data_IF_999387819761
#
_entry.id   IF_999387819761
#
_cell.length_a   1.000
_cell.length_b   1.000
_cell.length_c   1.000
_cell.angle_alpha   90.00
_cell.angle_beta   90.00
_cell.angle_gamma   90.00
#
_symmetry.space_group_name_H-M   'P 1'
#
loop_
_entity.id
_entity.type
_entity.pdbx_description
1 polymer ?
#
# COMPACT_ATOMS: atom_id res chain seq x y z
N UNK A 1 -16.26 -14.95 -35.87
CA UNK A 1 -15.03 -14.33 -35.11
C UNK A 1 -15.53 -13.37 -34.99
N UNK A 2 -15.49 -13.15 -33.39
CA UNK A 2 -16.39 -11.71 -32.93
C UNK A 2 -15.28 -10.77 -32.74
N UNK A 3 -15.08 -9.58 -33.80
CA UNK A 3 -14.45 -8.48 -33.51
C UNK A 3 -14.62 -8.04 -32.11
N UNK A 4 -13.66 -8.46 -31.01
CA UNK A 4 -13.78 -7.04 -29.91
C UNK A 4 -12.65 -6.07 -30.56
N UNK A 5 -13.84 -4.64 -30.35
CA UNK A 5 -13.37 -3.13 -30.48
C UNK A 5 -13.18 -2.98 -28.71
N UNK A 6 -11.45 -2.88 -28.96
CA UNK A 6 -11.29 -2.42 -27.60
C UNK A 6 -11.44 -0.85 -27.36
N UNK A 7 -12.54 -0.32 -26.86
CA UNK A 7 -12.46 1.06 -27.01
C UNK A 7 -10.98 1.67 -26.33
N UNK A 8 -10.85 2.77 -27.67
CA UNK A 8 -9.59 3.75 -27.07
C UNK A 8 -9.97 4.19 -25.56
N UNK A 9 -8.93 4.10 -24.50
CA UNK A 9 -8.66 4.29 -23.23
C UNK A 9 -9.19 5.90 -22.98
N UNK A 10 -10.29 6.26 -22.64
CA UNK A 10 -10.49 7.22 -22.20
C UNK A 10 -9.54 7.58 -21.27
N UNK A 11 -8.95 9.09 -20.78
CA UNK A 11 -8.43 9.61 -20.30
C UNK A 11 -8.40 9.26 -18.77
N UNK A 12 -7.99 9.05 -17.74
CA UNK A 12 -7.97 9.04 -16.35
C UNK A 12 -9.11 9.68 -15.82
N UNK A 13 -9.25 10.92 -16.25
CA UNK A 13 -9.70 12.18 -15.50
C UNK A 13 -11.45 11.99 -16.24
N UNK A 14 -11.67 11.36 -17.85
CA UNK A 14 -12.65 11.02 -18.13
C UNK A 14 -13.42 9.82 -17.42
N UNK A 15 -12.80 8.83 -17.00
CA UNK A 15 -12.62 7.65 -16.77
C UNK A 15 -13.43 7.96 -15.18
N UNK A 16 -12.79 8.62 -14.10
CA UNK A 16 -13.55 9.25 -13.06
C UNK A 16 -14.80 9.97 -13.17
N UNK A 17 -14.92 10.77 -13.91
CA UNK A 17 -16.07 11.67 -14.64
C UNK A 17 -17.39 10.67 -14.57
N UNK A 18 -16.85 9.43 -15.71
CA UNK A 18 -17.96 8.62 -16.38
C UNK A 18 -18.68 8.20 -14.85
N UNK A 19 -17.39 7.90 -13.83
CA UNK A 19 -17.87 6.56 -12.85
C UNK A 19 -18.64 7.72 -11.54
N UNK A 20 -18.25 9.00 -11.57
CA UNK A 20 -19.24 9.96 -10.94
C UNK A 20 -20.57 10.12 -11.26
N UNK A 21 -20.40 9.64 -12.27
CA UNK A 21 -21.97 10.12 -12.93
C UNK A 21 -22.69 8.93 -13.00
N UNK A 22 -22.40 7.80 -13.62
CA UNK A 22 -22.87 6.22 -12.68
C UNK A 22 -22.99 6.60 -11.35
N UNK A 23 -22.38 6.42 -10.93
CA UNK A 23 -22.77 5.69 -9.22
C UNK A 23 -23.58 7.22 -8.53
N UNK A 24 -23.70 8.60 -9.08
CA UNK A 24 -24.83 9.33 -8.67
C UNK A 24 -24.04 10.08 -7.19
N UNK A 25 -22.49 10.10 -7.21
CA UNK A 25 -22.01 10.31 -6.14
C UNK A 25 -20.06 10.70 -6.71
N UNK A 26 -19.67 11.37 -5.57
CA UNK A 26 -18.97 11.86 -5.79
C UNK A 26 -17.59 10.35 -5.39
N UNK A 27 -16.42 10.45 -6.32
CA UNK A 27 -15.66 9.14 -5.82
C UNK A 27 -14.64 9.41 -4.77
N UNK A 28 -14.30 8.65 -3.96
CA UNK A 28 -13.34 8.70 -2.88
C UNK A 28 -11.97 8.78 -3.10
N UNK A 29 -10.95 8.53 -2.91
CA UNK A 29 -9.65 8.17 -3.24
C UNK A 29 -9.43 6.78 -3.18
N UNK A 30 -10.37 5.91 -2.59
CA UNK A 30 -10.14 4.63 -2.91
C UNK A 30 -10.55 3.77 -3.96
N UNK A 31 -11.97 4.78 -4.23
CA UNK A 31 -12.39 4.34 -5.87
C UNK A 31 -11.51 4.83 -6.92
N UNK A 32 -10.63 6.04 -6.67
CA UNK A 32 -9.83 6.84 -7.67
C UNK A 32 -8.86 5.26 -7.70
N UNK A 33 -8.44 4.80 -6.59
CA UNK A 33 -6.87 3.94 -6.75
C UNK A 33 -7.34 2.85 -7.26
N UNK A 34 -8.73 2.28 -7.04
CA UNK A 34 -9.32 1.24 -8.18
C UNK A 34 -9.54 0.99 -9.12
N UNK A 35 -10.01 2.76 -9.51
CA UNK A 35 -9.71 2.78 -11.10
C UNK A 35 -8.48 3.26 -11.65
N UNK A 36 -7.61 3.68 -10.99
CA UNK A 36 -5.96 3.78 -11.78
C UNK A 36 -5.68 2.01 -11.93
N UNK A 37 -6.19 1.55 -10.73
CA UNK A 37 -5.45 -0.05 -11.14
C UNK A 37 -6.07 -0.56 -12.62
N UNK A 38 -7.30 -0.12 -12.37
CA UNK A 38 -8.03 -1.19 -13.95
C UNK A 38 -7.32 -0.37 -14.97
N UNK A 39 -7.22 1.11 -15.09
CA UNK A 39 -7.08 1.59 -15.76
C UNK A 39 -5.31 1.60 -16.44
N UNK A 40 -4.91 1.25 -15.78
CA UNK A 40 -3.24 0.85 -15.81
C UNK A 40 -3.07 -0.60 -16.58
N UNK A 41 -3.98 -1.44 -15.69
CA UNK A 41 -4.37 -2.97 -16.35
C UNK A 41 -4.52 -2.82 -17.97
N UNK A 42 -5.51 -2.09 -18.20
CA UNK A 42 -6.22 -2.34 -20.02
C UNK A 42 -5.26 -1.22 -20.69
N UNK A 43 -4.75 -0.17 -20.24
CA UNK A 43 -3.52 0.87 -20.74
C UNK A 43 -2.47 0.00 -21.24
N UNK A 44 -1.98 -0.81 -20.57
CA UNK A 44 -0.95 -1.59 -20.52
C UNK A 44 -1.07 -2.72 -21.72
N UNK A 45 -2.28 -3.10 -22.09
CA UNK A 45 -2.71 -3.86 -22.89
C UNK A 45 -2.88 -3.29 -24.42
N UNK A 46 -3.11 -2.20 -24.38
CA UNK A 46 -3.72 -1.30 -26.01
C UNK A 46 -2.77 -0.22 -26.15
N UNK A 47 -1.42 -0.37 -25.77
CA UNK A 47 -0.85 0.74 -26.34
C UNK A 47 0.53 0.09 -26.51
N UNK A 48 1.36 -0.37 -27.28
CA UNK A 48 3.07 -0.08 -27.74
C UNK A 48 3.52 0.62 -27.41
N UNK A 49 3.25 1.26 -26.00
CA UNK A 49 4.40 2.48 -25.44
C UNK A 49 4.74 0.82 -23.96
N UNK A 50 5.89 0.67 -23.88
CA UNK A 50 6.39 0.05 -22.58
C UNK A 50 6.07 0.27 -21.42
N UNK A 51 4.86 0.42 -20.90
CA UNK A 51 4.12 0.43 -19.85
C UNK A 51 4.54 -0.75 -19.29
N UNK A 52 5.49 -1.39 -19.71
CA UNK A 52 5.61 -3.01 -18.96
C UNK A 52 4.99 -3.34 -17.31
N UNK A 53 3.89 -4.49 -17.14
CA UNK A 53 3.65 -4.18 -15.65
C UNK A 53 4.93 -4.73 -14.58
N UNK A 54 6.08 -4.32 -14.88
CA UNK A 54 7.48 -4.21 -14.40
C UNK A 54 7.11 -3.44 -12.96
N UNK A 55 5.76 -2.58 -13.07
CA UNK A 55 5.67 -1.46 -11.95
C UNK A 55 4.49 -2.28 -10.76
N UNK A 56 3.61 -2.84 -11.75
CA UNK A 56 2.55 -3.35 -11.24
C UNK A 56 3.19 -4.92 -10.20
N UNK A 57 4.29 -5.43 -10.72
CA UNK A 57 4.67 -6.67 -10.09
C UNK A 57 6.21 -6.19 -9.10
N UNK A 58 6.35 -5.22 -8.74
CA UNK A 58 7.51 -4.76 -8.11
C UNK A 58 8.43 -5.04 -8.68
N UNK A 59 9.89 -4.29 -8.02
CA UNK A 59 10.71 -3.71 -9.23
C UNK A 59 11.69 -4.90 -9.03
N UNK A 60 11.41 -6.20 -8.44
CA UNK A 60 12.19 -7.28 -8.48
C UNK A 60 13.29 -7.10 -7.84
N UNK A 61 13.39 -6.45 -7.07
CA UNK A 61 14.73 -6.42 -5.72
C UNK A 61 14.28 -6.96 -4.39
N UNK A 62 15.22 -8.06 -3.97
CA UNK A 62 14.84 -8.52 -2.44
C UNK A 62 14.95 -7.20 -1.33
N UNK A 63 13.76 -7.33 -0.32
CA UNK A 63 14.26 -6.28 0.59
C UNK A 63 15.26 -7.25 2.02
N UNK A 64 16.15 -6.37 1.85
CA UNK A 64 17.46 -6.24 3.20
C UNK A 64 16.85 -6.86 4.21
N UNK A 65 15.75 -8.31 4.60
CA UNK A 65 15.67 -8.43 5.67
C UNK A 65 15.58 -10.34 5.53
N UNK A 66 16.54 -10.22 6.51
CA UNK A 66 17.03 -11.89 7.07
C UNK A 66 15.77 -12.92 6.73
N UNK A 67 15.15 -13.81 6.07
CA UNK A 67 13.76 -14.56 6.23
C UNK A 67 14.11 -15.26 7.91
N UNK A 68 15.28 -15.63 8.06
CA UNK A 68 15.56 -16.06 9.59
C UNK A 68 14.47 -15.52 10.57
N UNK A 69 14.76 -14.20 10.51
CA UNK A 69 13.99 -13.13 11.89
C UNK A 69 12.21 -13.30 11.53
N UNK A 70 11.90 -14.23 10.75
CA UNK A 70 10.80 -14.58 10.98
C UNK A 70 10.16 -15.57 11.50
N UNK A 71 9.36 -15.75 12.22
CA UNK A 71 8.29 -16.92 12.95
C UNK A 71 7.81 -18.01 11.87
N UNK A 72 7.12 -17.84 10.72
CA UNK A 72 6.63 -18.54 10.04
C UNK A 72 6.58 -18.04 8.50
N UNK A 73 7.78 -17.61 7.64
CA UNK A 73 7.66 -17.49 6.50
C UNK A 73 6.96 -17.48 5.36
N UNK A 74 6.18 -18.99 5.95
CA UNK A 74 5.50 -19.87 4.60
C UNK A 74 3.79 -19.57 4.65
N UNK A 75 3.49 -18.52 6.03
CA UNK A 75 2.13 -18.28 6.32
C UNK A 75 2.20 -16.83 6.89
N UNK A 76 1.54 -15.70 6.22
CA UNK A 76 1.13 -14.62 6.54
C UNK A 76 0.50 -14.01 7.96
N UNK A 77 1.24 -14.55 8.66
CA UNK A 77 1.22 -14.12 10.14
C UNK A 77 1.23 -12.19 10.50
N UNK A 78 0.61 -12.71 12.38
CA UNK A 78 1.20 -11.23 12.67
C UNK A 78 2.30 -10.73 13.57
N UNK A 79 2.99 -11.75 13.91
CA UNK A 79 4.29 -11.40 14.39
C UNK A 79 5.54 -10.99 13.41
N UNK A 80 5.26 -11.86 12.05
CA UNK A 80 6.30 -11.77 11.02
C UNK A 80 5.23 -10.34 10.24
N UNK A 81 4.23 -9.69 10.32
CA UNK A 81 4.05 -8.43 9.55
C UNK A 81 4.54 -7.58 10.90
N UNK A 82 4.62 -7.73 12.18
CA UNK A 82 5.50 -6.74 13.24
C UNK A 82 7.37 -7.00 12.43
N UNK A 83 7.25 -7.97 12.35
CA UNK A 83 9.25 -7.62 11.92
C UNK A 83 9.18 -6.96 10.78
N UNK A 84 8.30 -7.00 9.72
CA UNK A 84 8.62 -6.60 8.00
C UNK A 84 8.65 -4.93 8.75
N UNK A 85 7.15 -4.93 9.46
CA UNK A 85 7.10 -3.70 9.59
C UNK A 85 8.41 -3.02 10.46
N UNK A 86 8.84 -3.41 11.42
CA UNK A 86 10.08 -2.52 12.30
C UNK A 86 11.24 -2.76 11.25
N UNK A 87 11.41 -3.72 10.50
CA UNK A 87 12.01 -3.62 9.12
C UNK A 87 12.06 -2.22 8.25
N UNK A 88 11.21 -2.03 7.83
CA UNK A 88 11.00 -0.76 7.19
C UNK A 88 11.21 0.16 7.83
N UNK A 89 10.77 0.51 9.18
CA UNK A 89 10.96 1.77 9.93
C UNK A 89 12.85 1.49 10.05
N UNK A 90 13.52 0.54 10.71
CA UNK A 90 15.24 0.92 10.78
C UNK A 90 15.81 1.35 9.33
N UNK A 91 15.38 0.63 8.79
CA UNK A 91 15.75 1.06 7.18
C UNK A 91 15.18 2.15 6.74
N UNK A 92 14.53 3.49 7.35
CA UNK A 92 14.26 4.61 6.89
C UNK A 92 13.18 4.38 5.64
N UNK A 93 12.68 3.84 5.22
CA UNK A 93 11.31 3.79 4.39
C UNK A 93 10.72 5.13 3.54
N UNK A 94 10.82 5.32 2.72
CA UNK A 94 10.25 6.80 2.63
C UNK A 94 8.46 6.81 2.51
N UNK A 95 7.97 7.67 2.15
CA UNK A 95 6.64 7.78 2.04
C UNK A 95 6.03 8.41 0.37
N UNK A 96 5.51 7.28 -1.03
CA UNK A 96 4.88 7.45 -1.59
C UNK A 96 3.44 7.15 -2.09
N UNK A 97 2.69 7.88 -1.77
CA UNK A 97 1.02 7.37 -2.23
C UNK A 97 1.15 6.48 -3.11
N UNK A 98 0.42 5.15 -3.08
CA UNK A 98 0.24 4.28 -4.06
C UNK A 98 1.55 3.32 -4.31
N UNK A 99 2.77 3.28 -3.28
CA UNK A 99 3.45 2.11 -3.00
C UNK A 99 3.91 1.28 -2.27
N UNK A 100 4.41 0.44 -1.92
CA UNK A 100 4.08 -0.84 -1.06
C UNK A 100 5.60 -1.61 -0.88
N UNK A 101 6.56 -0.89 -0.64
CA UNK A 101 7.89 -1.20 -0.22
C UNK A 101 8.55 -1.31 -2.10
N UNK A 102 8.24 -0.66 -3.24
CA UNK A 102 8.86 -0.45 -4.06
C UNK A 102 10.31 0.23 -3.88
N UNK A 103 11.54 0.24 -4.39
CA UNK A 103 12.30 1.14 -4.74
C UNK A 103 12.06 2.03 -5.28
N UNK A 104 12.06 3.77 -5.24
CA UNK A 104 11.62 4.81 -5.92
C UNK A 104 12.54 4.92 -7.04
N UNK A 105 12.26 4.45 -7.88
CA UNK A 105 13.28 4.55 -9.30
C UNK A 105 12.62 6.19 -9.82
N UNK A 106 13.44 6.90 -10.93
CA UNK A 106 12.93 7.92 -11.67
C UNK A 106 11.87 7.58 -12.32
N UNK A 107 11.43 6.44 -13.07
CA UNK A 107 10.59 6.34 -14.13
C UNK A 107 9.65 5.78 -12.95
N UNK A 108 9.89 5.29 -11.94
CA UNK A 108 8.26 5.27 -10.70
C UNK A 108 7.43 6.32 -10.12
N UNK A 109 8.72 7.25 -9.98
CA UNK A 109 8.39 8.44 -9.52
C UNK A 109 7.58 9.10 -10.77
N UNK A 110 8.09 9.69 -11.96
CA UNK A 110 7.17 10.43 -13.19
C UNK A 110 6.28 9.53 -13.30
N UNK A 111 5.48 8.07 -12.76
CA UNK A 111 4.51 7.31 -13.25
C UNK A 111 3.71 7.90 -12.35
N UNK A 112 4.09 8.11 -10.64
CA UNK A 112 3.39 8.42 -9.56
C UNK A 112 3.09 9.73 -9.63
N UNK A 113 3.70 10.75 -10.24
CA UNK A 113 3.28 11.71 -10.44
C UNK A 113 2.03 12.05 -11.33
N UNK A 114 2.24 11.32 -12.37
CA UNK A 114 1.41 11.24 -13.22
C UNK A 114 -0.14 10.78 -12.68
N UNK A 115 0.08 9.73 -11.87
CA UNK A 115 -0.95 8.64 -11.48
C UNK A 115 -1.64 9.51 -10.61
N UNK A 116 -0.67 10.22 -9.23
CA UNK A 116 -1.77 11.04 -7.86
C UNK A 116 -0.92 12.78 -8.17
N UNK A 117 -1.53 13.79 -8.95
CA UNK A 117 -0.78 14.97 -9.52
C UNK A 117 -0.85 15.75 -8.21
N UNK A 118 -2.38 15.11 -7.05
CA UNK A 118 -1.87 16.34 -6.46
C UNK A 118 -1.17 15.60 -4.76
N UNK A 119 -1.19 14.26 -4.88
CA UNK A 119 -0.70 13.34 -3.74
C UNK A 119 0.54 13.39 -3.88
N UNK A 120 1.34 13.54 -4.91
CA UNK A 120 2.97 12.83 -5.83
C UNK A 120 3.16 14.04 -6.20
N UNK A 121 2.59 14.69 -6.95
CA UNK A 121 3.20 15.81 -8.39
C UNK A 121 3.45 16.81 -7.33
N UNK A 122 2.55 17.50 -6.46
CA UNK A 122 2.40 18.78 -5.30
C UNK A 122 3.29 18.63 -4.49
N UNK A 123 4.66 17.12 -4.53
CA UNK A 123 5.17 17.26 -3.35
C UNK A 123 6.44 16.35 -3.70
N UNK A 124 6.29 16.59 -5.56
CA UNK A 124 7.55 16.00 -5.90
C UNK A 124 9.09 16.46 -5.55
N UNK A 125 9.25 17.29 -5.41
CA UNK A 125 10.38 18.22 -5.16
C UNK A 125 10.63 17.31 -3.76
N UNK A 126 9.86 17.27 -2.88
CA UNK A 126 10.83 16.39 -0.95
C UNK A 126 10.66 15.14 -1.78
N UNK A 127 9.76 14.27 -2.65
CA UNK A 127 9.78 13.17 -2.74
C UNK A 127 11.29 12.87 -2.56
N UNK A 128 11.84 13.88 -4.03
CA UNK A 128 13.27 13.41 -4.92
C UNK A 128 13.70 13.56 -3.99
N UNK A 129 13.99 14.79 -3.19
CA UNK A 129 15.13 15.02 -2.20
C UNK A 129 15.02 13.95 -0.92
N UNK A 130 14.26 13.59 -0.57
CA UNK A 130 14.32 12.53 0.45
C UNK A 130 14.09 11.48 0.48
N UNK A 131 13.68 10.37 -0.87
CA UNK A 131 13.19 9.26 -1.18
C UNK A 131 13.70 8.31 -2.40
N UNK A 132 14.25 9.46 -2.82
CA UNK A 132 14.84 9.04 -4.53
C UNK A 132 15.72 7.90 -4.33
N UNK A 133 15.41 6.82 -4.41
CA UNK A 133 17.07 5.82 -4.93
C UNK A 133 16.48 4.72 -3.46
N UNK A 134 15.50 5.19 -2.67
CA UNK A 134 14.94 4.06 -1.29
C UNK A 134 13.92 3.44 -1.83
N UNK A 135 13.42 2.31 -0.58
CA UNK A 135 12.32 2.34 -0.86
C UNK A 135 11.53 2.93 -0.17
N UNK A 136 9.62 2.86 -1.09
CA UNK A 136 8.91 3.66 -0.26
C UNK A 136 7.79 3.04 -0.51
N UNK A 137 7.04 3.09 0.55
CA UNK A 137 5.64 2.90 0.98
C UNK A 137 4.44 3.66 1.36
N UNK A 138 3.36 3.31 0.81
CA UNK A 138 2.41 4.51 1.40
C UNK A 138 1.64 3.88 2.90
N UNK A 139 0.57 4.33 3.47
CA UNK A 139 -0.30 3.68 5.07
C UNK A 139 -0.53 2.17 4.84
N UNK A 140 -1.00 1.85 3.60
CA UNK A 140 -1.72 0.37 3.54
C UNK A 140 -0.68 -0.10 2.87
N UNK A 141 -0.03 0.36 2.30
CA UNK A 141 1.33 -0.22 0.99
C UNK A 141 2.12 -0.85 2.32
N UNK A 142 2.55 -0.19 3.53
CA UNK A 142 3.44 -0.91 4.19
C UNK A 142 2.64 -2.76 4.73
N UNK A 143 1.31 -2.70 4.62
CA UNK A 143 0.59 -4.16 5.20
C UNK A 143 0.37 -5.07 3.93
N UNK A 144 0.43 -4.41 2.98
CA UNK A 144 0.00 -4.78 1.87
C UNK A 144 1.59 -5.39 1.09
N UNK A 145 2.22 -4.86 1.02
CA UNK A 145 3.74 -5.04 0.97
C UNK A 145 4.20 -6.39 2.02
N UNK A 146 4.00 -6.56 2.86
CA UNK A 146 4.12 -7.63 3.67
C UNK A 146 3.12 -8.55 2.97
N UNK A 147 1.75 -8.55 2.47
CA UNK A 147 1.12 -9.47 2.34
C UNK A 147 1.71 -10.25 0.96
N UNK A 148 1.93 -9.19 0.23
CA UNK A 148 2.65 -9.79 -1.14
C UNK A 148 4.55 -10.02 -0.95
N UNK A 149 4.86 -9.91 -0.47
CA UNK A 149 5.94 -10.48 0.32
C UNK A 149 6.66 -12.00 -0.12
N UNK A 150 7.05 -12.80 -1.13
CA UNK A 150 7.64 -13.94 -1.52
C UNK A 150 8.94 -14.42 -0.28
N UNK A 151 8.30 -15.35 0.29
CA UNK A 151 9.71 -16.20 1.25
C UNK A 151 10.62 -16.64 0.80
N UNK A 152 10.61 -17.28 -0.60
CA UNK A 152 11.90 -17.37 -1.24
C UNK A 152 12.72 -16.67 -2.03
N UNK A 153 12.01 -15.30 -1.99
CA UNK A 153 13.15 -14.64 -2.80
C UNK A 153 13.35 -12.94 -2.13
N UNK A 154 12.81 -12.94 -1.16
CA UNK A 154 12.44 -11.50 -0.31
C UNK A 154 12.09 -10.69 -1.48
N UNK A 155 11.06 -10.83 -2.07
CA UNK A 155 10.72 -9.67 -2.84
C UNK A 155 9.10 -9.83 -3.26
N UNK A 156 8.46 -8.19 -3.18
CA UNK A 156 7.50 -7.97 -2.97
C UNK A 156 6.72 -8.14 -4.74
N UNK A 157 5.80 -9.40 -4.72
CA UNK A 157 5.20 -10.09 -5.64
C UNK A 157 4.08 -9.36 -5.57
N UNK A 158 3.69 -8.30 -6.20
CA UNK A 158 1.95 -7.55 -6.37
C UNK A 158 1.20 -8.44 -6.87
N UNK A 159 0.18 -8.35 -5.85
CA UNK A 159 -1.24 -9.41 -5.98
C UNK A 159 -1.10 -11.19 -5.27
N UNK A 160 0.14 -11.28 -5.24
CA UNK A 160 0.35 -12.47 -4.62
C UNK A 160 -0.75 -12.78 -3.30
N UNK A 161 -0.60 -14.09 -3.15
CA UNK A 161 -0.89 -14.61 -1.44
C UNK A 161 -1.84 -14.48 -0.55
N UNK A 162 -3.06 -14.15 -1.88
CA UNK A 162 -4.02 -13.93 -1.31
C UNK A 162 -4.67 -12.27 -0.79
N UNK A 163 -3.77 -11.71 -0.57
CA UNK A 163 -3.64 -10.31 0.30
C UNK A 163 -4.39 -9.25 -1.06
N UNK A 164 -5.20 -8.43 -1.21
CA UNK A 164 -5.81 -8.12 -2.12
C UNK A 164 -5.44 -6.39 -2.19
N UNK A 165 -5.02 -5.60 -3.36
CA UNK A 165 -4.86 -4.33 -3.40
C UNK A 165 -6.54 -3.21 -3.31
N UNK A 166 -6.31 -3.03 -1.72
CA UNK A 166 -7.83 -2.14 -1.47
C UNK A 166 -6.65 -1.00 -0.60
N UNK A 167 -7.26 -0.08 -0.15
CA UNK A 167 -7.12 0.77 0.50
C UNK A 167 -7.57 1.07 2.12
N UNK A 168 -6.72 1.43 2.98
CA UNK A 168 -7.24 1.87 4.22
C UNK A 168 -8.47 1.51 4.65
N UNK A 169 -9.17 2.36 4.38
CA UNK A 169 -10.60 2.25 4.70
C UNK A 169 -11.33 0.90 4.14
N UNK A 170 -11.11 0.98 3.06
CA UNK A 170 -11.66 -0.72 2.70
C UNK A 170 -10.76 -2.16 3.61
N UNK A 171 -9.62 -2.05 4.19
CA UNK A 171 -9.16 -3.13 4.81
C UNK A 171 -9.83 -3.00 5.99
N UNK A 172 -10.20 -1.23 6.93
CA UNK A 172 -11.08 -1.71 7.96
C UNK A 172 -11.89 -2.23 7.76
N UNK A 173 -13.08 -1.72 6.77
CA UNK A 173 -14.08 -2.54 6.45
C UNK A 173 -14.16 -4.02 5.62
N UNK A 174 -13.35 -4.52 5.65
CA UNK A 174 -13.15 -6.07 5.27
C UNK A 174 -12.80 -6.90 6.45
N UNK A 175 -12.34 -6.21 7.58
CA UNK A 175 -11.82 -7.08 8.78
C UNK A 175 -13.05 -7.97 9.45
N UNK A 176 -12.62 -9.32 10.05
CA UNK A 176 -13.78 -9.94 10.68
C UNK A 176 -13.88 -9.76 12.53
N UNK A 177 -12.60 -8.85 12.63
CA UNK A 177 -12.72 -8.62 14.08
C UNK A 177 -12.13 -7.45 14.45
N UNK A 178 -12.70 -6.37 14.49
CA UNK A 178 -12.18 -4.93 14.79
C UNK A 178 -12.82 -4.62 16.20
N UNK A 179 -12.61 -3.34 16.66
CA UNK A 179 -13.37 -2.77 17.81
C UNK A 179 -12.75 -1.00 17.95
N UNK A 180 -13.65 -0.14 18.53
CA UNK A 180 -12.86 1.18 19.46
C UNK A 180 -11.77 0.94 19.83
N UNK A 181 -10.64 1.84 19.32
CA UNK A 181 -9.17 1.94 20.41
C UNK A 181 -9.26 1.71 21.43
N UNK A 182 -10.49 1.88 22.72
CA UNK A 182 -10.31 1.41 23.91
C UNK A 182 -10.62 0.09 24.07
N UNK A 183 -10.87 -0.42 23.31
CA UNK A 183 -11.08 -1.87 23.26
C UNK A 183 -9.80 -2.82 23.03
N UNK A 184 -9.19 -2.43 22.55
CA UNK A 184 -8.07 -3.07 22.00
C UNK A 184 -7.52 -3.92 22.54
N UNK A 185 -7.06 -4.82 22.06
CA UNK A 185 -6.19 -5.85 23.37
C UNK A 185 -4.76 -5.54 22.42
N UNK A 186 -3.90 -6.39 23.72
CA UNK A 186 -2.33 -5.75 23.65
C UNK A 186 -2.23 -7.03 22.88
N UNK A 187 -2.61 -7.30 21.55
CA UNK A 187 -1.76 -8.05 20.72
C UNK A 187 -1.06 -7.66 19.19
N UNK A 188 0.43 -7.69 19.54
CA UNK A 188 1.15 -7.20 18.16
C UNK A 188 0.70 -7.36 17.11
N UNK A 189 1.16 -6.82 15.81
CA UNK A 189 0.75 -6.74 14.82
C UNK A 189 -1.02 -6.64 14.22
N UNK A 190 -1.80 -6.53 15.01
CA UNK A 190 -3.47 -5.75 15.15
C UNK A 190 -2.56 -4.50 13.99
N UNK A 191 -3.58 -4.02 13.20
CA UNK A 191 -3.61 -2.36 12.68
C UNK A 191 -4.62 -1.67 13.74
N UNK A 192 -3.81 -0.39 13.46
CA UNK A 192 -4.90 0.69 14.37
C UNK A 192 -5.03 1.29 13.03
N UNK A 193 -6.29 2.29 12.94
CA UNK A 193 -7.15 2.31 11.72
C UNK A 193 -7.52 4.02 12.16
N UNK A 194 -7.47 5.37 11.91
CA UNK A 194 -8.81 6.15 11.32
C UNK A 194 -9.14 6.35 10.24
N UNK A 195 -10.64 6.98 9.61
CA UNK A 195 -10.29 7.35 8.03
C UNK A 195 -9.61 7.63 7.35
N UNK A 196 -8.83 6.96 6.31
CA UNK A 196 -7.84 7.43 5.75
C UNK A 196 -6.53 6.82 5.82
N UNK A 197 -6.17 6.40 7.24
CA UNK A 197 -4.97 5.74 7.67
C UNK A 197 -4.92 4.78 8.34
N UNK A 198 -4.11 3.75 8.05
CA UNK A 198 -3.57 2.34 9.26
C UNK A 198 -2.13 2.48 9.28
N UNK A 199 -2.07 2.07 10.30
CA UNK A 199 -0.83 1.61 11.29
C UNK A 199 -0.75 0.47 11.46
N UNK A 200 0.63 -0.20 11.91
CA UNK A 200 0.80 -1.68 12.48
C UNK A 200 1.01 -1.44 14.29
N UNK A 201 0.36 -2.06 14.61
CA UNK A 201 0.59 -2.13 16.17
C UNK A 201 1.56 -3.16 16.67
N UNK A 202 2.93 -2.63 17.36
CA UNK A 202 3.93 -3.36 17.64
C UNK A 202 4.32 -3.93 18.88
N UNK A 203 2.98 -3.63 19.94
CA UNK A 203 3.68 -4.02 21.51
C UNK A 203 4.02 -2.58 21.92
N UNK A 204 3.80 -2.81 23.39
CA UNK A 204 3.98 -1.84 24.28
C UNK A 204 3.26 -0.32 24.15
N UNK A 205 2.67 -0.26 23.41
CA UNK A 205 1.43 1.20 22.62
C UNK A 205 2.36 1.92 21.68
N UNK A 206 3.36 1.16 20.86
CA UNK A 206 3.73 1.37 19.92
C UNK A 206 3.19 1.03 18.70
N UNK A 207 3.63 2.04 17.31
CA UNK A 207 2.96 1.85 16.37
C UNK A 207 3.94 2.01 15.48
N UNK A 208 4.27 1.35 14.15
CA UNK A 208 4.72 1.86 12.96
C UNK A 208 4.00 2.37 11.75
N UNK A 209 4.14 2.92 11.17
CA UNK A 209 3.13 3.95 10.34
C UNK A 209 3.78 4.59 9.36
N UNK A 210 3.39 4.32 8.21
CA UNK A 210 4.06 5.49 6.61
C UNK A 210 3.25 6.92 6.77
N UNK A 211 3.75 7.34 7.80
CA UNK A 211 2.94 8.77 8.11
C UNK A 211 2.60 9.76 7.33
N UNK A 212 3.58 9.77 6.02
CA UNK A 212 2.95 10.91 5.36
C UNK A 212 4.47 10.99 4.41
N UNK A 213 4.48 12.15 3.33
CA UNK A 213 5.84 12.21 2.20
C UNK A 213 6.57 13.07 2.96
N UNK A 214 6.36 13.91 3.90
CA UNK A 214 7.25 14.43 4.98
C UNK A 214 8.49 13.83 5.82
N UNK A 215 7.66 12.48 6.28
CA UNK A 215 8.01 11.90 7.22
C UNK A 215 8.66 10.13 7.06
N UNK A 216 7.97 9.57 5.93
CA UNK A 216 8.45 8.16 5.73
C UNK A 216 7.94 7.18 6.66
N UNK A 217 8.36 6.47 6.95
CA UNK A 217 7.96 5.08 8.10
C UNK A 217 8.52 5.40 9.35
N UNK A 218 8.06 5.37 9.88
CA UNK A 218 8.30 6.21 11.37
C UNK A 218 7.54 5.14 12.74
N UNK A 219 8.04 5.07 13.89
CA UNK A 219 7.87 4.73 15.03
C UNK A 219 6.71 5.85 15.98
N UNK A 220 5.68 5.53 16.26
CA UNK A 220 4.93 6.59 17.17
C UNK A 220 4.19 6.32 18.21
N UNK A 221 3.77 6.76 19.16
CA UNK A 221 2.98 6.01 20.51
C UNK A 221 1.86 6.20 20.31
N UNK A 222 0.99 5.06 20.35
CA UNK A 222 -0.47 4.70 20.49
C UNK A 222 -1.16 5.89 20.89
N UNK A 223 -1.27 6.38 21.88
CA UNK A 223 -1.73 7.48 22.59
C UNK A 223 -2.38 8.75 22.04
N UNK A 224 -1.03 9.42 21.15
CA UNK A 224 -1.11 10.59 20.52
C UNK A 224 -1.12 10.44 18.99
N UNK A 225 -1.48 9.60 18.27
CA UNK A 225 -2.07 9.56 17.08
C UNK A 225 -3.80 9.69 16.54
N UNK A 226 -4.30 9.84 17.01
CA UNK A 226 -5.64 10.27 16.72
C UNK A 226 -6.44 8.67 16.46
N UNK A 227 -5.87 7.67 16.67
CA UNK A 227 -6.46 6.31 16.14
C UNK A 227 -7.84 6.21 16.92
N UNK A 228 -8.73 5.57 16.33
CA UNK A 228 -10.29 5.32 16.40
C UNK A 228 -10.79 4.06 16.71
N UNK A 229 -10.34 3.47 16.36
CA UNK A 229 -10.30 2.07 15.59
C UNK A 229 -9.02 1.01 15.60
N UNK A 230 -9.04 -0.30 15.97
CA UNK A 230 -8.31 -1.29 15.48
C UNK A 230 -9.16 -2.46 14.86
N UNK A 231 -7.74 -3.46 14.16
CA UNK A 231 -8.74 -4.47 13.43
C UNK A 231 -7.14 -5.99 13.44
N UNK A 232 -7.92 -6.87 13.22
CA UNK A 232 -7.48 -7.86 12.66
C UNK A 232 -6.75 -7.60 11.07
N UNK A 233 -5.84 -7.66 11.07
CA UNK A 233 -5.51 -7.35 9.35
C UNK A 233 -6.09 -8.46 9.04
N UNK A 234 -7.09 -8.79 7.68
CA UNK A 234 -7.43 -9.70 6.78
C UNK A 234 -6.35 -10.65 6.02
N UNK A 235 -6.41 -11.63 5.69
CA UNK A 235 -5.14 -12.52 5.02
C UNK A 235 -4.34 -12.62 5.88
N UNK A 236 -4.45 -12.26 7.54
CA UNK A 236 -3.18 -12.68 7.86
C UNK A 236 -3.67 -13.50 9.02
N UNK A 237 -2.70 -14.81 9.48
CA UNK A 237 -3.20 -15.06 10.44
C UNK A 237 -2.76 -14.88 11.98
N UNK A 238 -3.30 -14.85 12.97
CA UNK A 238 -3.35 -14.37 14.43
C UNK A 238 -3.42 -15.47 15.38
N UNK A 239 -3.18 -16.92 15.19
CA UNK A 239 -3.19 -17.63 16.24
C UNK A 239 -1.63 -18.39 16.19
#
# INVERSE_FOLDING_TARGET
>A
EEEYTVAVPVSLHQAYANLEAELGRTITEDDKSNINHIYTMIAGTAGGGSYSGEFLRGDGSSIDLDISAFVDPANKNAADLVTYAIHAWESGWGYVWGTYGNVLTESLLTYKVSQYPDGVGNHEDIIRANWLGGRTTDCVGLIKGYGWLSPETMTIDYGTHGMPDIGANQMYYSATESGTIDTMPDIPGLAVWHEGHIGVYIGNGQVIEAMGTRYGVVKTELVDRGWTHWLKVPYINYD
#
